data_IF_192183071340
#
_entry.id   IF_192183071340
#
_cell.length_a   1.000
_cell.length_b   1.000
_cell.length_c   1.000
_cell.angle_alpha   90.00
_cell.angle_beta   90.00
_cell.angle_gamma   90.00
#
_symmetry.space_group_name_H-M   'P 1'
#
loop_
_entity.id
_entity.type
_entity.pdbx_description
1 polymer ?
#
# COMPACT_ATOMS: atom_id res chain seq x y z
N UNK A 1 4.49 3.25 26.80
CA UNK A 1 3.51 2.60 26.63
C UNK A 1 3.74 1.92 24.97
N UNK A 2 3.34 0.79 24.32
CA UNK A 2 3.22 0.87 22.86
C UNK A 2 1.83 1.05 22.46
N UNK A 3 1.68 1.36 21.60
CA UNK A 3 0.14 1.45 20.93
C UNK A 3 -0.11 0.81 20.17
N UNK A 4 -1.51 -0.28 20.47
CA UNK A 4 -1.64 -0.95 19.08
C UNK A 4 -3.01 -0.03 18.01
N UNK A 5 -2.71 -0.29 17.01
CA UNK A 5 -3.09 0.19 15.95
C UNK A 5 -3.71 -0.41 14.94
N UNK A 6 -4.84 -0.76 15.17
CA UNK A 6 -5.99 -1.59 14.49
C UNK A 6 -6.31 -1.86 13.09
N UNK A 7 -6.70 -2.26 12.30
CA UNK A 7 -7.20 -2.19 11.23
C UNK A 7 -8.09 -0.99 10.82
N UNK A 8 -9.59 -0.81 11.86
CA UNK A 8 -10.55 0.08 11.64
C UNK A 8 -9.26 1.56 11.91
N UNK A 9 -8.73 1.78 12.87
CA UNK A 9 -8.18 2.94 12.97
C UNK A 9 -7.10 3.64 11.72
N UNK A 10 -6.55 2.41 11.08
CA UNK A 10 -5.74 2.56 9.96
C UNK A 10 -6.58 3.35 8.98
N UNK A 11 -7.62 2.21 8.82
CA UNK A 11 -8.59 2.80 7.67
C UNK A 11 -9.18 4.15 7.50
N UNK A 12 -9.32 4.69 9.31
CA UNK A 12 -9.76 5.95 9.45
C UNK A 12 -8.83 7.21 9.20
N UNK A 13 -7.60 6.87 9.24
CA UNK A 13 -6.43 7.95 9.48
C UNK A 13 -5.44 8.11 8.07
N UNK A 14 -5.24 6.61 7.12
CA UNK A 14 -4.71 6.66 6.14
C UNK A 14 -5.50 6.57 4.53
N UNK A 15 -5.42 8.00 4.28
CA UNK A 15 -5.60 8.26 2.87
C UNK A 15 -4.94 7.75 1.70
N UNK A 16 -5.39 7.94 0.27
CA UNK A 16 -4.38 7.74 -1.05
C UNK A 16 -3.96 8.78 -1.12
N UNK A 17 -3.73 10.38 -0.65
CA UNK A 17 -3.20 11.24 -1.00
C UNK A 17 -2.23 11.39 -0.06
N UNK A 18 -2.36 10.86 1.51
CA UNK A 18 -1.02 10.88 2.34
C UNK A 18 -0.47 9.79 2.08
N UNK A 19 -0.54 8.64 1.40
CA UNK A 19 0.10 7.38 1.10
C UNK A 19 0.86 7.84 -0.27
N UNK A 20 0.28 8.65 -1.10
CA UNK A 20 0.81 9.15 -2.30
C UNK A 20 2.30 9.89 -1.91
N UNK A 21 1.95 10.60 -0.67
CA UNK A 21 3.04 12.01 -0.18
C UNK A 21 4.09 11.16 0.17
N UNK A 22 3.79 10.02 1.28
CA UNK A 22 4.63 9.25 2.07
C UNK A 22 5.55 7.96 1.11
N UNK A 23 5.41 7.69 0.02
CA UNK A 23 6.05 6.86 -0.55
C UNK A 23 6.39 7.48 -1.77
N UNK A 24 6.50 9.41 -2.04
CA UNK A 24 6.78 9.62 -2.77
C UNK A 24 8.48 10.27 -2.04
N UNK A 25 8.29 10.92 -0.84
CA UNK A 25 8.89 11.06 0.13
C UNK A 25 10.35 10.30 0.37
N UNK A 26 9.45 8.82 0.71
CA UNK A 26 10.65 7.81 1.28
C UNK A 26 11.53 7.29 -0.18
N UNK A 27 10.73 7.45 -1.34
CA UNK A 27 11.56 6.97 -1.99
C UNK A 27 12.65 8.29 -2.64
N UNK A 28 12.52 9.63 -2.21
CA UNK A 28 13.41 10.48 -2.91
C UNK A 28 14.77 9.93 -1.59
N UNK A 29 14.35 9.80 -0.43
CA UNK A 29 14.99 9.89 0.97
C UNK A 29 15.82 8.25 0.22
N UNK A 30 15.61 7.16 -0.31
CA UNK A 30 16.23 6.54 -0.42
C UNK A 30 17.54 6.68 -1.79
N UNK A 31 17.21 7.61 -2.54
CA UNK A 31 18.06 7.47 -3.91
C UNK A 31 19.14 8.55 -3.54
N UNK A 32 18.91 9.09 -1.66
CA UNK A 32 19.48 10.56 -1.29
C UNK A 32 20.83 9.34 0.03
N UNK A 33 20.14 8.04 0.10
CA UNK A 33 20.97 7.12 1.36
C UNK A 33 20.71 7.40 3.28
N UNK A 34 19.36 8.29 2.89
CA UNK A 34 18.59 8.46 4.08
C UNK A 34 17.88 7.49 4.75
N UNK A 35 17.08 6.70 3.61
CA UNK A 35 16.94 5.32 4.22
C UNK A 35 17.33 4.35 3.35
N UNK A 36 17.81 2.82 4.71
CA UNK A 36 17.74 1.33 3.80
C UNK A 36 16.32 0.83 4.07
N UNK A 37 16.16 0.07 2.80
CA UNK A 37 15.61 -1.02 2.76
C UNK A 37 16.23 -2.44 2.47
N UNK A 38 15.67 -2.99 3.97
CA UNK A 38 16.31 -4.65 3.79
C UNK A 38 15.49 -5.48 2.39
N UNK A 39 16.06 -6.21 2.04
CA UNK A 39 14.91 -7.15 1.10
C UNK A 39 13.85 -8.63 1.92
N UNK A 40 12.82 -8.42 1.25
CA UNK A 40 12.25 -9.68 1.26
C UNK A 40 13.02 -10.95 2.02
N UNK A 41 12.70 -11.17 3.28
CA UNK A 41 12.72 -12.48 3.63
C UNK A 41 11.79 -13.63 3.72
N UNK A 42 11.60 -14.61 3.66
CA UNK A 42 10.52 -15.73 3.32
C UNK A 42 10.98 -16.95 4.11
N UNK A 43 9.86 -18.01 4.37
CA UNK A 43 10.51 -19.46 4.89
C UNK A 43 9.04 -20.11 4.69
N UNK A 44 8.73 -21.54 4.30
CA UNK A 44 8.00 -22.15 4.32
C UNK A 44 7.16 -22.56 5.65
N UNK A 45 6.08 -22.67 5.62
CA UNK A 45 4.98 -23.39 7.31
C UNK A 45 4.63 -24.41 6.54
N UNK A 46 4.68 -25.72 7.94
CA UNK A 46 3.87 -26.81 7.45
C UNK A 46 2.78 -26.46 6.98
N UNK A 47 2.16 -27.46 6.32
CA UNK A 47 0.16 -26.99 5.57
C UNK A 47 0.49 -26.16 5.22
N UNK A 48 1.53 -25.94 4.06
CA UNK A 48 1.50 -25.22 2.91
C UNK A 48 1.45 -23.58 3.31
N UNK A 49 1.44 -23.28 4.25
CA UNK A 49 1.61 -21.46 5.02
C UNK A 49 2.93 -20.96 4.51
N UNK A 50 2.73 -19.78 5.03
CA UNK A 50 4.28 -19.30 4.92
C UNK A 50 4.63 -17.87 6.10
N UNK A 51 5.59 -17.31 6.08
CA UNK A 51 6.26 -16.63 6.93
C UNK A 51 6.98 -15.81 6.09
N UNK A 52 6.60 -14.51 6.07
CA UNK A 52 7.70 -13.19 5.29
C UNK A 52 7.51 -12.19 6.43
N UNK A 53 9.27 -11.67 5.47
CA UNK A 53 9.38 -10.16 6.46
C UNK A 53 9.95 -9.25 5.63
N UNK A 54 9.97 -8.12 5.67
CA UNK A 54 10.92 -7.18 5.17
C UNK A 54 10.82 -5.61 5.89
N UNK A 55 12.11 -5.16 6.26
CA UNK A 55 12.49 -4.34 7.26
C UNK A 55 12.94 -2.81 6.31
N UNK A 56 12.84 -2.01 7.50
CA UNK A 56 13.48 -0.53 6.45
C UNK A 56 13.54 0.51 7.79
N UNK A 57 14.88 1.16 7.70
CA UNK A 57 14.73 2.59 8.31
C UNK A 57 14.85 3.70 8.06
N UNK A 58 14.54 4.87 8.48
CA UNK A 58 14.60 6.13 7.87
C UNK A 58 15.32 6.91 9.28
N UNK A 59 16.24 7.29 8.62
CA UNK A 59 17.36 7.74 9.78
C UNK A 59 16.99 9.24 9.78
N UNK A 60 16.57 9.59 8.97
CA UNK A 60 16.03 11.44 9.19
C UNK A 60 15.06 11.30 10.26
N UNK A 61 14.10 10.61 10.24
CA UNK A 61 13.13 10.66 11.57
C UNK A 61 13.30 9.63 12.50
N UNK A 62 14.53 8.95 12.67
CA UNK A 62 14.93 8.00 13.52
C UNK A 62 14.03 6.91 13.67
N UNK A 63 13.53 6.11 12.95
CA UNK A 63 12.46 5.01 13.31
C UNK A 63 13.45 3.84 12.41
N UNK A 64 12.55 2.44 12.85
CA UNK A 64 13.19 1.36 12.48
C UNK A 64 11.48 0.35 12.52
N UNK A 65 11.31 -0.11 11.04
CA UNK A 65 10.11 -0.75 10.96
C UNK A 65 10.20 -1.93 10.13
N UNK A 66 9.18 -3.17 10.83
CA UNK A 66 9.66 -4.08 9.92
C UNK A 66 8.15 -4.65 9.50
N UNK A 67 7.77 -4.82 8.59
CA UNK A 67 6.13 -5.44 8.07
C UNK A 67 6.75 -6.94 7.92
N UNK A 68 5.63 -7.78 9.06
CA UNK A 68 5.83 -8.91 8.40
C UNK A 68 4.06 -9.75 8.49
N UNK A 69 4.24 -10.59 7.76
CA UNK A 69 2.83 -11.72 7.46
C UNK A 69 2.86 -12.72 7.65
N UNK A 70 2.32 -13.44 7.93
CA UNK A 70 1.40 -15.38 7.58
C UNK A 70 0.87 -15.18 6.19
N UNK A 71 0.95 -16.33 5.73
CA UNK A 71 -0.50 -17.02 5.05
C UNK A 71 -0.35 -18.93 5.54
N UNK A 72 -1.74 -18.81 6.17
CA UNK A 72 -1.98 -19.65 6.99
C UNK A 72 -3.64 -19.69 7.18
N UNK A 73 -4.36 -21.20 6.72
CA UNK A 73 -5.22 -21.70 6.39
C UNK A 73 -6.24 -20.21 5.10
N UNK A 74 -5.59 -20.40 4.30
CA UNK A 74 -6.15 -19.05 3.06
C UNK A 74 -6.05 -17.94 3.59
N UNK A 75 -5.50 -17.53 4.70
CA UNK A 75 -5.55 -16.23 5.19
C UNK A 75 -4.12 -15.85 5.38
N UNK A 76 -4.22 -13.86 4.71
CA UNK A 76 -2.83 -13.47 5.41
C UNK A 76 -3.63 -12.68 6.25
N UNK A 77 -2.36 -12.30 7.34
CA UNK A 77 -2.39 -11.39 8.17
C UNK A 77 -1.34 -10.75 8.54
N UNK A 78 -1.17 -9.36 8.81
CA UNK A 78 0.00 -8.86 8.53
C UNK A 78 0.19 -7.65 10.05
N UNK A 79 1.02 -7.72 10.22
CA UNK A 79 1.49 -6.70 11.25
C UNK A 79 3.06 -5.73 10.86
N UNK A 80 2.94 -4.50 11.01
CA UNK A 80 3.75 -3.60 11.30
C UNK A 80 4.44 -3.31 12.92
N UNK A 81 5.87 -4.07 13.26
CA UNK A 81 6.02 -3.34 14.77
C UNK A 81 6.87 -2.00 14.49
N UNK A 82 6.63 -1.04 14.69
CA UNK A 82 7.59 0.51 14.89
C UNK A 82 8.50 0.58 16.29
N UNK A 83 9.75 0.76 15.92
CA UNK A 83 10.69 1.36 16.79
C UNK A 83 11.31 2.45 16.94
N UNK A 84 12.04 3.07 18.14
CA UNK A 84 12.09 4.29 17.95
C UNK A 84 13.94 4.06 18.03
N UNK A 85 14.64 4.66 16.69
CA UNK A 85 15.82 4.06 16.70
C UNK A 85 17.06 4.75 17.67
N UNK A 86 17.04 5.73 18.16
CA UNK A 86 17.64 6.55 19.94
C UNK A 86 17.18 5.76 20.79
N UNK A 87 15.93 5.33 21.45
CA UNK A 87 16.21 4.62 22.78
C UNK A 87 15.84 2.98 22.32
N UNK A 88 15.27 2.75 21.48
CA UNK A 88 15.35 1.08 21.00
C UNK A 88 13.41 0.83 21.58
N UNK A 89 12.58 1.66 21.84
CA UNK A 89 11.87 1.62 22.44
C UNK A 89 10.64 1.31 21.65
N UNK A 90 9.82 -0.01 21.72
CA UNK A 90 8.78 -0.31 20.53
C UNK A 90 7.38 0.40 20.73
N UNK A 91 7.40 1.50 20.04
CA UNK A 91 6.38 2.63 20.00
C UNK A 91 4.69 1.60 19.17
N UNK A 92 4.99 1.14 18.53
CA UNK A 92 3.61 0.87 18.00
C UNK A 92 3.81 -0.67 17.51
N UNK A 93 2.67 -1.35 17.24
CA UNK A 93 2.28 -3.04 16.55
C UNK A 93 0.85 -2.10 15.71
N UNK A 94 1.24 -2.08 14.24
CA UNK A 94 0.18 -1.70 13.63
C UNK A 94 -0.36 -2.75 12.74
N UNK A 95 -1.71 -3.24 12.42
CA UNK A 95 -2.17 -3.89 11.50
C UNK A 95 -2.13 -3.40 10.24
N UNK A 96 -1.94 -4.15 9.08
CA UNK A 96 -0.97 -3.39 7.89
C UNK A 96 -1.91 -4.32 6.33
N UNK A 97 -3.09 -4.63 6.67
CA UNK A 97 -3.93 -4.78 5.45
C UNK A 97 -3.79 -3.85 4.02
N UNK A 98 -4.78 -3.02 5.22
CA UNK A 98 -5.40 -1.96 4.45
C UNK A 98 -4.11 -0.72 4.20
N UNK A 99 -2.85 -0.63 4.83
CA UNK A 99 -2.23 0.24 4.24
C UNK A 99 -0.99 -0.89 3.53
N UNK A 100 -1.19 -2.24 3.64
CA UNK A 100 -0.23 -2.75 2.32
C UNK A 100 -0.91 -2.42 0.88
N UNK A 101 -2.31 -2.78 0.77
CA UNK A 101 -2.81 -1.69 -0.20
C UNK A 101 -2.32 -0.92 -0.59
N UNK A 102 -2.80 0.20 0.11
CA UNK A 102 -2.78 1.59 0.03
C UNK A 102 -1.52 1.51 -0.42
N UNK A 103 -0.29 1.68 0.05
CA UNK A 103 1.03 1.74 -0.40
C UNK A 103 1.37 1.33 -1.95
N UNK A 104 1.00 0.25 -1.92
CA UNK A 104 0.87 -0.54 -3.31
C UNK A 104 0.55 0.23 -4.22
N UNK A 105 -0.72 0.93 -4.35
CA UNK A 105 -1.23 1.68 -4.99
C UNK A 105 -0.62 2.95 -5.02
N UNK A 106 -0.41 3.71 -4.12
CA UNK A 106 0.50 4.47 -4.18
C UNK A 106 1.86 4.80 -4.65
N UNK A 107 2.51 3.86 -4.49
CA UNK A 107 3.59 3.48 -5.05
C UNK A 107 3.14 3.86 -6.65
N UNK A 108 2.30 3.03 -7.19
CA UNK A 108 1.72 2.98 -8.63
C UNK A 108 1.63 4.74 -9.49
N UNK A 109 0.87 5.54 -8.00
CA UNK A 109 0.45 6.78 -7.90
C UNK A 109 1.83 7.59 -8.94
N UNK A 110 2.79 7.44 -7.98
CA UNK A 110 4.12 8.18 -7.84
C UNK A 110 4.80 7.48 -8.99
N UNK A 111 5.06 6.80 -9.19
CA UNK A 111 5.50 6.07 -11.07
C UNK A 111 4.33 6.79 -11.42
N UNK A 112 3.27 6.87 -11.64
CA UNK A 112 2.28 7.52 -12.86
C UNK A 112 2.43 8.74 -12.88
N UNK A 113 2.66 10.08 -11.74
CA UNK A 113 3.51 11.30 -11.85
C UNK A 113 4.57 11.56 -12.75
N UNK A 114 5.27 10.92 -12.60
CA UNK A 114 6.49 11.02 -13.27
C UNK A 114 6.77 10.19 -14.59
N UNK A 115 6.03 9.22 -14.71
CA UNK A 115 6.23 8.63 -15.99
C UNK A 115 5.22 8.73 -17.39
N UNK A 116 4.26 9.05 -16.66
CA UNK A 116 2.76 8.91 -17.38
C UNK A 116 2.70 10.34 -18.19
N UNK A 117 1.84 10.71 -19.48
CA UNK A 117 1.84 11.65 -20.35
C UNK A 117 0.97 12.30 -18.99
N UNK A 118 1.56 13.98 -18.56
CA UNK A 118 0.71 15.10 -17.83
C UNK A 118 -0.98 14.81 -18.67
N UNK A 119 -1.19 14.70 -19.76
CA UNK A 119 -2.63 14.97 -20.34
C UNK A 119 -3.49 13.83 -20.26
N UNK A 120 -2.63 12.24 -19.98
CA UNK A 120 -3.70 11.45 -19.64
C UNK A 120 -4.41 11.61 -18.66
N UNK A 121 -6.29 11.11 -19.74
CA UNK A 121 -7.68 11.39 -18.95
C UNK A 121 -8.27 9.73 -18.36
N UNK A 122 -7.65 8.75 -19.14
CA UNK A 122 -8.47 7.54 -19.08
C UNK A 122 -7.19 6.47 -18.54
N UNK A 123 -7.62 5.73 -17.44
CA UNK A 123 -7.17 4.68 -16.81
C UNK A 123 -7.95 3.12 -16.82
N UNK A 124 -6.92 2.44 -17.48
CA UNK A 124 -7.05 1.16 -17.82
C UNK A 124 -6.72 0.48 -16.63
N UNK A 125 -7.86 -0.75 -16.15
CA UNK A 125 -7.30 -1.81 -14.68
C UNK A 125 -7.60 -3.02 -15.69
N UNK A 126 -6.49 -3.68 -15.91
CA UNK A 126 -6.79 -5.18 -16.16
C UNK A 126 -6.53 -6.46 -14.84
N UNK A 127 -7.94 -6.89 -14.49
CA UNK A 127 -8.29 -7.58 -13.26
C UNK A 127 -8.90 -6.67 -12.05
N UNK A 128 -9.76 -6.97 -11.47
CA UNK A 128 -10.93 -6.47 -10.23
C UNK A 128 -10.64 -7.11 -8.85
N UNK A 129 -9.25 -7.49 -8.87
CA UNK A 129 -8.38 -8.69 -7.19
C UNK A 129 -8.05 -7.04 -6.19
N UNK A 130 -7.74 -7.79 -5.19
CA UNK A 130 -7.95 -7.14 -4.38
C UNK A 130 -6.63 -5.71 -4.05
N UNK A 131 -5.84 -5.54 -5.20
CA UNK A 131 -5.10 -4.14 -5.32
C UNK A 131 -5.96 -3.41 -6.29
N UNK A 132 -6.73 -3.39 -6.99
CA UNK A 132 -7.12 -2.89 -8.26
C UNK A 132 -8.12 -1.71 -7.56
N UNK A 133 -8.26 -1.15 -6.94
CA UNK A 133 -9.00 -0.58 -6.31
C UNK A 133 -8.00 0.20 -6.11
N UNK A 134 -7.00 0.39 -5.11
CA UNK A 134 -5.80 1.29 -4.67
C UNK A 134 -5.02 1.77 -5.88
N UNK A 135 -4.86 0.97 -6.49
CA UNK A 135 -3.93 0.91 -8.12
C UNK A 135 -4.65 1.75 -8.81
N UNK A 136 -5.95 2.37 -8.94
CA UNK A 136 -6.99 2.77 -9.97
C UNK A 136 -6.90 4.33 -8.48
N UNK A 137 -7.27 4.17 -7.24
CA UNK A 137 -7.01 5.59 -6.87
C UNK A 137 -6.10 5.78 -6.84
N UNK A 138 -4.49 5.37 -6.80
CA UNK A 138 -3.26 5.91 -6.64
C UNK A 138 -3.38 6.48 -7.91
N UNK A 139 -3.36 6.40 -8.85
CA UNK A 139 -3.78 6.70 -10.73
C UNK A 139 -4.39 8.05 -10.34
N UNK A 140 -5.68 7.96 -9.76
CA UNK A 140 -6.79 9.04 -10.08
C UNK A 140 -6.05 10.15 -9.07
N UNK A 141 -5.26 10.01 -7.67
CA UNK A 141 -4.55 10.91 -7.02
C UNK A 141 -3.16 11.69 -7.57
N UNK A 142 -2.62 11.42 -9.02
CA UNK A 142 -1.88 12.06 -9.44
C UNK A 142 -1.88 12.35 -11.03
N UNK A 143 -3.52 12.03 -11.52
CA UNK A 143 -3.92 12.34 -12.70
C UNK A 143 -5.42 12.85 -12.81
N UNK A 144 -5.81 13.87 -13.26
CA UNK A 144 -7.30 14.38 -13.13
C UNK A 144 -7.92 13.36 -14.28
N UNK A 145 -8.29 11.75 -14.13
CA UNK A 145 -8.95 11.31 -14.57
C UNK A 145 -10.05 11.77 -15.32
N UNK A 146 -10.89 11.34 -16.65
CA UNK A 146 -11.89 11.62 -17.12
C UNK A 146 -13.02 10.38 -16.69
N UNK A 147 -12.20 8.89 -17.26
CA UNK A 147 -12.80 7.73 -16.78
C UNK A 147 -12.26 6.75 -16.94
N UNK A 148 -12.50 5.45 -16.61
CA UNK A 148 -11.67 4.62 -16.26
C UNK A 148 -12.28 3.23 -17.48
N UNK A 149 -11.30 2.31 -17.57
CA UNK A 149 -11.67 0.98 -18.41
C UNK A 149 -11.48 -0.17 -17.47
N UNK A 150 -12.39 -1.03 -17.46
CA UNK A 150 -11.95 -2.03 -16.68
C UNK A 150 -12.26 -3.07 -17.00
N UNK A 151 -11.37 -4.23 -17.22
CA UNK A 151 -11.68 -5.44 -17.76
C UNK A 151 -11.09 -6.44 -16.64
N UNK A 152 -12.49 -7.90 -16.66
CA UNK A 152 -12.36 -8.71 -15.42
C UNK A 152 -13.26 -9.76 -15.93
N UNK A 153 -12.50 -11.16 -15.22
CA UNK A 153 -12.86 -12.56 -15.94
C UNK A 153 -14.67 -12.72 -15.48
N UNK A 154 -14.91 -12.58 -14.63
CA UNK A 154 -15.76 -12.43 -13.39
C UNK A 154 -16.81 -11.07 -13.67
N UNK A 155 -18.33 -11.34 -14.04
CA UNK A 155 -18.80 -9.91 -14.27
C UNK A 155 -19.57 -9.78 -13.10
N UNK A 156 -19.77 -10.42 -12.24
CA UNK A 156 -20.24 -9.66 -11.14
C UNK A 156 -19.38 -8.90 -10.36
N UNK A 157 -18.26 -9.57 -10.29
CA UNK A 157 -17.24 -8.84 -9.99
C UNK A 157 -16.64 -7.47 -10.64
N UNK A 158 -16.77 -7.56 -11.42
CA UNK A 158 -16.07 -6.15 -12.76
C UNK A 158 -17.61 -5.51 -12.20
N UNK A 159 -18.78 -5.86 -11.84
CA UNK A 159 -19.78 -4.98 -11.92
C UNK A 159 -19.35 -3.88 -10.63
N UNK A 160 -19.25 -4.59 -9.48
CA UNK A 160 -19.27 -4.21 -8.41
C UNK A 160 -18.09 -3.68 -7.79
N UNK A 161 -16.77 -3.47 -8.90
CA UNK A 161 -15.68 -3.17 -9.05
C UNK A 161 -15.77 -1.66 -9.36
N UNK A 162 -16.66 -1.54 -10.93
CA UNK A 162 -17.02 -0.42 -11.14
C UNK A 162 -17.56 0.57 -10.77
N UNK A 163 -19.48 0.25 -10.19
CA UNK A 163 -20.15 0.83 -9.15
C UNK A 163 -18.88 1.55 -8.35
N UNK A 164 -18.50 0.51 -6.87
CA UNK A 164 -17.74 1.51 -6.01
C UNK A 164 -17.44 2.23 -6.37
N UNK A 165 -15.78 2.17 -7.60
CA UNK A 165 -15.27 2.85 -8.15
C UNK A 165 -15.58 4.31 -8.64
N UNK A 166 -16.19 3.96 -9.04
CA UNK A 166 -17.22 5.25 -9.86
C UNK A 166 -17.77 5.96 -8.56
N UNK A 167 -18.70 5.69 -8.04
CA UNK A 167 -18.97 6.08 -6.20
C UNK A 167 -17.67 6.91 -6.36
N UNK A 168 -16.46 6.45 -5.51
CA UNK A 168 -15.53 6.69 -5.01
C UNK A 168 -15.19 8.21 -5.88
N UNK A 169 -14.83 7.38 -7.21
CA UNK A 169 -13.76 8.66 -7.46
C UNK A 169 -14.56 9.56 -8.40
N UNK A 170 -16.17 9.61 -8.54
CA UNK A 170 -16.43 10.37 -9.39
C UNK A 170 -16.67 10.58 -10.98
N UNK A 171 -15.93 8.97 -11.46
CA UNK A 171 -15.85 9.25 -12.68
C UNK A 171 -16.45 7.77 -13.41
N UNK A 172 -16.32 7.99 -14.51
CA UNK A 172 -17.28 6.18 -15.34
C UNK A 172 -16.39 5.48 -15.80
#
# INVERSE_FOLDING_TARGET
MTLHISEAEVRAMLTMPLAVEAVEEISRKQATGEVVVHPRRRFELPGGGFFHYMAAADFSLGFVAMKQYTYVRDKLRFLVPLYEMRTGDLLALIEADYMGQLRTGAASGVATKYLARKSARVAAIIGTGGQAKTQLQGVAAVRKLESARVYGRDAAKLEKFCKEMSERLGIP
#
